data_IF_163662627013
#
_entry.id   IF_163662627013
#
_cell.length_a   1.000
_cell.length_b   1.000
_cell.length_c   1.000
_cell.angle_alpha   90.00
_cell.angle_beta   90.00
_cell.angle_gamma   90.00
#
_symmetry.space_group_name_H-M   'P 1'
#
loop_
_entity.id
_entity.type
_entity.pdbx_description
1 polymer ?
#
# COMPACT_ATOMS: atom_id res chain seq x y z
N UNK A 1 -6.44 -25.28 -28.78
CA UNK A 1 -6.98 -24.81 -27.00
C UNK A 1 -5.63 -24.20 -26.17
N UNK A 2 -5.30 -23.04 -26.60
CA UNK A 2 -3.91 -22.77 -25.71
C UNK A 2 -4.46 -22.06 -24.85
N UNK A 3 -3.80 -22.84 -23.44
CA UNK A 3 -4.33 -22.66 -21.79
C UNK A 3 -2.92 -21.10 -21.92
N UNK A 4 -3.56 -20.10 -21.71
CA UNK A 4 -3.65 -18.82 -21.95
C UNK A 4 -2.40 -18.92 -20.23
N UNK A 5 -1.13 -18.71 -20.46
CA UNK A 5 -0.51 -17.77 -19.06
C UNK A 5 -0.93 -17.47 -18.28
N UNK A 6 -1.53 -17.09 -17.45
CA UNK A 6 -1.94 -16.31 -16.80
C UNK A 6 -0.80 -15.39 -15.96
N UNK A 7 -1.21 -14.42 -16.87
CA UNK A 7 -0.41 -12.93 -16.42
C UNK A 7 0.64 -12.77 -14.92
N UNK A 8 1.31 -13.25 -14.65
CA UNK A 8 1.50 -13.57 -12.60
C UNK A 8 2.91 -13.48 -13.15
N UNK A 9 3.64 -13.59 -14.03
CA UNK A 9 5.19 -13.68 -14.50
C UNK A 9 5.90 -12.23 -14.11
N UNK A 10 5.24 -11.23 -14.38
CA UNK A 10 5.66 -9.43 -13.28
C UNK A 10 5.52 -9.10 -12.06
N UNK A 11 6.43 -9.13 -10.94
CA UNK A 11 6.41 -9.04 -9.78
C UNK A 11 5.68 -7.37 -9.73
N UNK A 12 5.67 -6.58 -10.92
CA UNK A 12 5.50 -5.30 -10.96
C UNK A 12 3.96 -5.39 -10.97
N UNK A 13 3.24 -5.96 -11.10
CA UNK A 13 2.12 -6.43 -11.42
C UNK A 13 1.60 -6.77 -10.16
N UNK A 14 1.99 -7.83 -9.44
CA UNK A 14 1.51 -7.99 -7.99
C UNK A 14 1.54 -6.80 -6.99
N UNK A 15 2.81 -6.06 -7.48
CA UNK A 15 2.70 -4.71 -6.33
C UNK A 15 1.86 -3.60 -6.82
N UNK A 16 1.14 -3.70 -8.25
CA UNK A 16 -0.03 -2.58 -8.76
C UNK A 16 -0.98 -3.42 -8.13
N UNK A 17 -1.15 -4.59 -7.94
CA UNK A 17 -2.76 -4.78 -7.79
C UNK A 17 -2.50 -5.63 -6.26
N UNK A 18 -1.83 -5.39 -5.16
CA UNK A 18 -1.49 -4.99 -4.48
C UNK A 18 -1.88 -3.79 -3.71
N UNK A 19 -1.38 -2.78 -4.61
CA UNK A 19 -1.56 -1.37 -4.44
C UNK A 19 -2.90 -0.69 -4.72
N UNK A 20 -3.57 -1.18 -5.50
CA UNK A 20 -5.06 -1.26 -6.05
C UNK A 20 -5.78 -1.74 -4.83
N UNK A 21 -5.42 -2.61 -4.50
CA UNK A 21 -6.29 -3.58 -2.95
C UNK A 21 -6.15 -2.65 -1.80
N UNK A 22 -5.12 -1.39 -1.60
CA UNK A 22 -4.53 -0.98 -0.52
C UNK A 22 -5.94 0.22 -0.63
N UNK A 23 -5.25 1.30 -1.71
CA UNK A 23 -6.35 2.23 -1.91
C UNK A 23 -7.83 1.69 -2.20
N UNK A 24 -8.27 0.98 -2.52
CA UNK A 24 -9.78 0.90 -2.60
C UNK A 24 -10.60 0.36 -1.13
N UNK A 25 -9.31 -0.63 0.12
CA UNK A 25 -9.56 -1.05 1.23
C UNK A 25 -9.61 0.56 2.37
N UNK A 26 -8.95 1.36 1.91
CA UNK A 26 -9.20 2.48 2.81
C UNK A 26 -9.82 3.53 2.22
N UNK A 27 -10.01 3.77 0.86
CA UNK A 27 -11.03 4.28 0.82
C UNK A 27 -12.43 4.28 1.31
N UNK A 28 -12.90 2.78 0.95
CA UNK A 28 -14.25 2.38 2.14
C UNK A 28 -13.96 2.47 3.38
N UNK A 29 -13.09 2.04 3.75
CA UNK A 29 -12.62 2.53 5.24
C UNK A 29 -12.64 3.43 6.32
N UNK A 30 -12.42 4.58 5.20
CA UNK A 30 -12.71 5.79 5.67
C UNK A 30 -14.36 6.33 5.53
N UNK A 31 -14.96 5.77 4.45
CA UNK A 31 -16.32 6.12 4.35
C UNK A 31 -17.24 5.31 5.07
N UNK A 32 -16.45 4.16 5.70
CA UNK A 32 -17.26 3.46 6.91
C UNK A 32 -17.02 3.57 7.94
N UNK A 33 -15.93 4.69 8.38
CA UNK A 33 -15.45 5.38 9.81
C UNK A 33 -16.89 6.67 10.04
N UNK A 34 -17.26 7.49 8.73
CA UNK A 34 -17.88 8.33 8.48
C UNK A 34 -19.13 7.61 9.25
N UNK A 35 -19.96 6.69 8.66
CA UNK A 35 -20.90 6.32 9.12
C UNK A 35 -20.99 5.19 10.36
N UNK A 36 -20.14 4.88 10.75
CA UNK A 36 -20.50 4.15 11.70
C UNK A 36 -21.02 2.63 12.14
N UNK A 37 -20.72 1.51 12.84
CA UNK A 37 -21.34 0.58 13.21
C UNK A 37 -20.56 -0.36 11.88
N UNK A 38 -21.41 -1.65 11.83
CA UNK A 38 -21.55 -3.10 11.08
C UNK A 38 -22.22 -2.59 9.88
N UNK A 39 -21.37 -1.85 8.73
CA UNK A 39 -22.12 -1.67 7.07
C UNK A 39 -21.15 -2.48 6.31
N UNK A 40 -21.65 -2.63 5.34
CA UNK A 40 -21.48 -3.15 3.98
C UNK A 40 -19.82 -3.17 3.60
N UNK A 41 -19.95 -1.34 3.29
CA UNK A 41 -18.32 -0.72 3.44
C UNK A 41 -17.59 -1.64 4.56
N UNK A 42 -17.85 -1.76 5.81
CA UNK A 42 -16.87 -2.36 6.99
C UNK A 42 -16.46 -3.40 6.53
N UNK A 43 -17.57 -4.37 6.02
CA UNK A 43 -17.56 -5.60 5.27
C UNK A 43 -16.30 -6.07 3.60
N UNK A 44 -16.20 -4.50 3.42
CA UNK A 44 -15.83 -4.55 1.95
C UNK A 44 -13.89 -4.45 2.69
N UNK A 45 -14.03 -3.62 3.26
CA UNK A 45 -12.61 -3.41 3.84
C UNK A 45 -12.23 -3.89 4.22
N UNK A 46 -12.68 -5.02 4.88
CA UNK A 46 -12.07 -6.24 6.17
C UNK A 46 -11.74 -7.37 4.91
N UNK A 47 -12.83 -7.32 3.72
CA UNK A 47 -12.65 -8.26 2.52
C UNK A 47 -11.00 -8.07 1.90
N UNK A 48 -11.08 -6.74 1.86
CA UNK A 48 -9.53 -6.06 1.00
C UNK A 48 -8.38 -6.11 1.92
N UNK A 49 -8.80 -6.23 2.98
CA UNK A 49 -7.45 -5.99 4.15
C UNK A 49 -6.90 -7.70 3.84
N UNK A 50 -7.83 -8.31 4.00
CA UNK A 50 -7.40 -10.27 3.85
C UNK A 50 -6.84 -10.37 2.73
N UNK A 51 -7.55 -10.18 1.52
CA UNK A 51 -7.09 -10.54 0.12
C UNK A 51 -5.81 -9.77 0.17
N UNK A 52 -5.47 -8.39 0.58
CA UNK A 52 -4.29 -7.95 0.24
C UNK A 52 -3.00 -8.61 1.50
N UNK A 53 -3.20 -9.39 2.78
CA UNK A 53 -2.55 -9.75 3.16
C UNK A 53 -2.46 -10.79 2.85
N UNK A 54 -2.74 -11.80 1.99
CA UNK A 54 -2.71 -12.85 1.19
C UNK A 54 -1.56 -12.39 -0.09
N UNK A 55 -2.21 -11.45 -1.12
CA UNK A 55 -1.27 -11.41 -1.75
C UNK A 55 0.44 -10.80 -1.67
N UNK A 56 0.35 -10.15 -0.67
CA UNK A 56 1.94 -9.62 0.43
C UNK A 56 2.29 -10.83 0.25
N UNK A 57 1.57 -12.36 0.80
CA UNK A 57 2.42 -13.29 1.04
C UNK A 57 3.03 -13.60 -0.48
N UNK A 58 2.75 -13.45 -1.43
CA UNK A 58 3.22 -14.19 -2.70
C UNK A 58 3.83 -13.52 -3.10
N UNK A 59 4.04 -11.88 -3.26
CA UNK A 59 4.68 -10.72 -3.30
C UNK A 59 6.44 -10.89 -2.23
N UNK A 60 6.21 -11.39 -1.24
CA UNK A 60 7.04 -12.02 -0.24
C UNK A 60 7.85 -12.97 -1.46
N UNK A 61 7.72 -13.88 -1.67
CA UNK A 61 7.60 -15.48 -2.21
C UNK A 61 8.64 -14.98 -3.57
N UNK A 62 8.16 -13.38 -4.01
CA UNK A 62 8.49 -13.37 -5.60
C UNK A 62 9.73 -12.42 -5.73
N UNK A 63 9.85 -11.44 -4.77
CA UNK A 63 10.35 -10.37 -4.48
C UNK A 63 11.29 -10.62 -3.00
N UNK A 64 12.62 -10.10 -3.40
CA UNK A 64 13.41 -9.57 -2.20
C UNK A 64 12.84 -9.04 -0.83
N UNK A 65 12.92 -9.17 -0.25
CA UNK A 65 12.18 -8.54 1.44
C UNK A 65 12.99 -7.08 0.96
N UNK A 66 14.56 -6.72 0.65
CA UNK A 66 15.42 -5.54 0.46
C UNK A 66 14.66 -4.53 -0.40
N UNK A 67 13.61 -5.45 -1.47
CA UNK A 67 13.09 -4.25 -2.52
C UNK A 67 11.76 -3.70 -1.91
N UNK A 68 10.68 -4.95 -1.08
CA UNK A 68 9.84 -4.65 -1.13
C UNK A 68 9.00 -3.94 0.13
N UNK A 69 10.19 -3.80 0.66
CA UNK A 69 10.19 -2.99 2.33
C UNK A 69 10.35 -1.52 1.63
N UNK A 70 11.39 -0.96 0.88
CA UNK A 70 11.30 0.46 0.28
C UNK A 70 10.09 1.01 -0.31
N UNK A 71 9.71 -0.56 -0.87
CA UNK A 71 8.20 0.10 -2.28
C UNK A 71 7.12 0.23 -1.05
N UNK A 72 6.96 -0.70 -0.02
CA UNK A 72 5.88 -0.47 0.90
C UNK A 72 5.81 1.33 1.97
N UNK A 73 6.76 1.53 1.93
CA UNK A 73 7.09 2.66 2.48
C UNK A 73 6.88 3.79 1.41
N UNK A 74 7.08 3.91 0.41
CA UNK A 74 6.80 4.68 -0.61
C UNK A 74 5.53 4.59 -0.66
N UNK A 75 4.67 3.53 -0.90
CA UNK A 75 3.08 3.65 -1.30
C UNK A 75 2.39 4.55 -0.31
N UNK A 76 3.06 4.56 1.51
CA UNK A 76 2.34 5.20 2.47
C UNK A 76 2.45 6.59 2.08
N UNK A 77 3.65 7.25 1.43
CA UNK A 77 4.12 8.16 0.52
C UNK A 77 2.86 9.00 0.00
N UNK A 78 2.28 7.90 -0.82
CA UNK A 78 1.22 8.35 -2.01
C UNK A 78 -0.44 8.11 -1.10
N UNK A 79 -0.36 7.28 -0.62
CA UNK A 79 -1.80 7.36 0.49
C UNK A 79 -2.10 8.59 0.90
N UNK A 80 -1.19 9.27 1.77
CA UNK A 80 -1.26 10.55 2.78
C UNK A 80 -1.96 11.52 1.96
N UNK A 81 -1.48 12.09 0.90
CA UNK A 81 -2.14 12.95 0.08
C UNK A 81 -3.36 12.82 -0.69
N UNK A 82 -3.27 11.21 -1.48
CA UNK A 82 -4.81 10.80 -1.83
C UNK A 82 -5.50 10.68 -0.51
N UNK A 83 -5.74 10.36 0.61
CA UNK A 83 -6.26 10.58 1.65
C UNK A 83 -6.49 12.07 2.26
N UNK A 84 -5.77 12.72 2.48
CA UNK A 84 -6.19 14.07 2.06
C UNK A 84 -7.20 15.11 1.35
N UNK A 85 -7.18 15.00 0.08
CA UNK A 85 -7.63 14.84 -1.30
C UNK A 85 -9.39 14.29 -0.89
N UNK A 86 -9.15 13.08 -0.16
CA UNK A 86 -10.75 12.29 0.01
C UNK A 86 -11.45 12.59 0.72
N UNK A 87 -10.65 13.22 1.93
CA UNK A 87 -11.47 13.38 3.13
C UNK A 87 -11.70 14.87 3.56
N UNK A 88 -10.31 15.51 3.18
CA UNK A 88 -11.00 16.61 3.05
C UNK A 88 -11.12 17.51 4.38
N UNK A 89 -10.85 16.53 5.07
CA UNK A 89 -10.28 17.31 6.94
C UNK A 89 -9.02 17.79 7.25
N UNK A 90 -8.67 18.78 7.81
CA UNK A 90 -7.40 19.66 8.00
C UNK A 90 -6.53 18.91 8.85
N UNK A 91 -5.47 18.27 7.97
CA UNK A 91 -4.82 17.17 8.52
C UNK A 91 -3.81 18.32 10.31
N UNK A 92 -4.06 17.23 11.16
CA UNK A 92 -2.98 17.52 11.95
C UNK A 92 -1.73 17.14 12.20
N UNK A 93 -0.87 17.96 12.82
CA UNK A 93 0.53 18.43 12.13
C UNK A 93 1.53 17.20 12.45
N UNK A 94 1.02 16.30 13.84
CA UNK A 94 1.42 15.29 13.44
C UNK A 94 1.37 13.95 12.60
N UNK A 95 0.25 14.63 11.55
CA UNK A 95 0.47 13.60 10.03
C UNK A 95 1.35 14.29 9.47
N UNK A 96 1.92 15.48 9.01
CA UNK A 96 3.04 15.69 8.20
C UNK A 96 4.22 15.07 8.62
N UNK A 97 4.61 15.14 10.16
CA UNK A 97 5.82 14.96 10.85
C UNK A 97 5.94 13.26 10.88
N UNK A 98 5.00 12.77 10.68
CA UNK A 98 4.87 11.16 10.14
C UNK A 98 5.52 10.74 8.96
N UNK A 99 4.59 11.58 8.04
CA UNK A 99 5.22 11.65 6.51
C UNK A 99 6.63 11.82 5.92
N UNK A 100 7.24 12.93 6.84
CA UNK A 100 8.28 13.23 7.24
C UNK A 100 9.45 12.25 7.19
N UNK A 101 9.15 11.57 8.74
CA UNK A 101 9.95 10.56 9.09
C UNK A 101 9.66 9.90 8.38
N UNK A 102 8.67 9.04 7.66
CA UNK A 102 8.47 8.05 6.32
C UNK A 102 9.48 8.52 5.28
N UNK A 103 9.27 9.60 4.79
CA UNK A 103 10.20 10.05 3.77
C UNK A 103 11.73 9.84 3.92
N UNK A 104 12.38 10.28 4.98
CA UNK A 104 13.82 10.27 5.69
C UNK A 104 13.77 8.84 5.87
N UNK A 105 13.08 7.85 6.29
CA UNK A 105 13.64 6.11 6.19
C UNK A 105 13.88 5.74 4.87
N UNK A 106 12.61 6.13 4.10
CA UNK A 106 13.18 5.34 2.92
C UNK A 106 13.98 6.45 1.73
N UNK A 107 14.39 7.45 2.19
CA UNK A 107 15.53 8.10 1.59
C UNK A 107 17.03 7.08 2.33
N UNK A 108 17.16 6.85 3.21
CA UNK A 108 17.90 6.33 3.45
C UNK A 108 18.08 4.93 3.43
N UNK A 109 17.12 4.19 3.06
CA UNK A 109 16.87 2.63 2.71
C UNK A 109 17.26 2.99 1.32
N UNK A 110 16.83 3.87 0.63
CA UNK A 110 17.27 4.24 -1.23
C UNK A 110 19.21 4.60 -1.20
N UNK A 111 19.48 4.96 -0.56
CA UNK A 111 21.17 4.86 -0.70
C UNK A 111 21.66 4.13 0.13
N UNK A 112 20.78 3.47 1.02
CA UNK A 112 21.81 1.99 1.68
C UNK A 112 21.54 1.00 0.11
N UNK A 113 20.46 1.26 -0.22
CA UNK A 113 20.37 0.01 -1.44
C UNK A 113 21.50 0.37 -2.48
N UNK A 114 21.72 1.52 -2.74
CA UNK A 114 22.77 2.40 -4.29
C UNK A 114 24.23 1.46 -3.41
N UNK A 115 24.35 2.16 -2.41
CA UNK A 115 25.66 2.39 -1.80
C UNK A 115 26.32 0.16 -1.70
N UNK A 116 25.10 -0.64 -1.61
CA UNK A 116 25.68 -1.87 -1.74
C UNK A 116 25.50 -2.75 -2.29
N UNK A 117 25.52 -1.86 -3.85
CA UNK A 117 25.41 -2.53 -5.33
C UNK A 117 26.54 -2.46 -6.51
N UNK A 118 27.22 -1.84 -4.89
CA UNK A 118 28.89 -1.65 -5.66
C UNK A 118 30.28 -2.37 -4.68
#
# INVERSE_FOLDING_TARGET
MSMKKTQFDNPVLLLILFLLLQLGGQTAAGFAGKIGGINIYTLISYTCLTLRGLLWVLVLKRLPLTVAYPFTGAVYLLILPLSMLLFGESPEWSRFAGAALIFAGIGVSAVGAVKNGN
#
